data_IF_412148244482
#
_entry.id   IF_412148244482
#
_cell.length_a   1.000
_cell.length_b   1.000
_cell.length_c   1.000
_cell.angle_alpha   90.00
_cell.angle_beta   90.00
_cell.angle_gamma   90.00
#
_symmetry.space_group_name_H-M   'P 1'
#
loop_
_entity.id
_entity.type
_entity.pdbx_description
1 polymer ?
#
# COMPACT_ATOMS: atom_id res chain seq x y z
N UNK A 1 -5.14 -28.07 -2.75
CA UNK A 1 -5.85 -28.77 -4.10
C UNK A 1 -4.71 -28.23 -5.22
N UNK A 2 -4.13 -28.85 -6.05
CA UNK A 2 -3.67 -28.28 -7.10
C UNK A 2 -4.20 -27.66 -7.66
N UNK A 3 -4.36 -26.27 -7.90
CA UNK A 3 -4.97 -25.47 -8.93
C UNK A 3 -4.20 -25.52 -10.29
N UNK A 4 -5.56 -26.35 -11.25
CA UNK A 4 -4.52 -26.35 -12.77
C UNK A 4 -4.79 -24.59 -13.46
N UNK A 5 -4.06 -24.41 -13.67
CA UNK A 5 -4.00 -23.00 -14.58
C UNK A 5 -3.31 -22.80 -16.28
N UNK A 6 -4.76 -22.05 -16.86
CA UNK A 6 -3.81 -22.05 -18.42
C UNK A 6 -2.93 -21.08 -18.48
N UNK A 7 -2.12 -20.68 -19.44
CA UNK A 7 -0.79 -19.72 -19.28
C UNK A 7 -1.33 -18.84 -20.56
N UNK A 8 -0.88 -17.22 -20.73
CA UNK A 8 -1.06 -16.36 -21.90
C UNK A 8 0.44 -15.74 -21.05
N UNK A 9 1.07 -15.52 -22.03
CA UNK A 9 2.04 -14.71 -21.81
C UNK A 9 2.15 -13.80 -22.96
N UNK A 10 2.36 -12.03 -22.73
CA UNK A 10 2.25 -11.38 -23.81
C UNK A 10 3.55 -10.05 -23.97
N UNK A 11 3.99 -10.21 -25.02
CA UNK A 11 5.36 -9.17 -24.72
C UNK A 11 5.03 -8.07 -26.30
N UNK A 12 5.61 -6.76 -25.61
CA UNK A 12 5.20 -5.69 -27.24
C UNK A 12 7.34 -5.73 -27.33
N UNK A 13 7.43 -5.98 -28.63
CA UNK A 13 8.83 -5.89 -29.30
C UNK A 13 8.32 -4.33 -30.08
N UNK A 14 9.77 -4.25 -29.86
CA UNK A 14 10.22 -2.97 -31.07
C UNK A 14 10.17 -3.05 -32.52
N UNK A 15 9.15 -2.18 -32.89
CA UNK A 15 9.05 -2.81 -35.04
C UNK A 15 8.60 -4.09 -35.03
N UNK A 16 8.54 -4.53 -34.22
CA UNK A 16 7.94 -5.95 -34.48
C UNK A 16 6.21 -6.13 -34.08
N UNK A 17 5.60 -5.16 -33.32
CA UNK A 17 4.41 -5.54 -32.66
C UNK A 17 3.96 -6.56 -31.51
N UNK A 18 3.13 -6.50 -30.82
CA UNK A 18 2.61 -7.52 -29.94
C UNK A 18 2.35 -9.02 -30.18
N UNK A 19 3.03 -9.41 -29.39
CA UNK A 19 3.13 -11.07 -29.15
C UNK A 19 1.97 -11.70 -28.44
N UNK A 20 1.38 -12.10 -28.43
CA UNK A 20 0.43 -13.10 -27.33
C UNK A 20 0.68 -14.67 -27.88
N UNK A 21 1.42 -15.32 -26.65
CA UNK A 21 1.13 -16.74 -26.70
C UNK A 21 0.56 -17.22 -25.23
N UNK A 22 -0.26 -18.22 -26.18
CA UNK A 22 -1.53 -18.64 -25.28
C UNK A 22 -1.32 -20.10 -25.04
N UNK A 23 -2.13 -20.80 -24.24
CA UNK A 23 -2.48 -22.66 -24.18
C UNK A 23 -3.66 -22.80 -25.00
N UNK A 24 -3.02 -24.65 -25.52
CA UNK A 24 -4.72 -24.18 -26.47
C UNK A 24 -6.14 -24.69 -25.72
N UNK A 25 -5.89 -24.33 -24.72
CA UNK A 25 -7.54 -24.48 -24.00
C UNK A 25 -8.13 -23.03 -23.35
N UNK A 26 -6.96 -21.84 -24.05
CA UNK A 26 -7.77 -20.81 -23.67
C UNK A 26 -8.58 -20.00 -24.90
N UNK A 27 -9.62 -19.78 -24.53
CA UNK A 27 -10.55 -19.15 -24.79
C UNK A 27 -10.00 -17.89 -25.33
N UNK A 28 -10.60 -17.34 -26.90
CA UNK A 28 -10.21 -16.01 -27.32
C UNK A 28 -10.19 -14.98 -26.27
N UNK A 29 -12.20 -15.26 -25.91
CA UNK A 29 -12.93 -14.01 -25.44
C UNK A 29 -11.66 -13.76 -24.39
N UNK A 30 -11.17 -13.95 -23.03
CA UNK A 30 -9.78 -14.24 -22.18
C UNK A 30 -9.02 -13.85 -22.23
N UNK A 31 -8.08 -14.21 -23.72
CA UNK A 31 -6.92 -12.92 -23.85
C UNK A 31 -7.46 -11.60 -24.59
N UNK A 32 -8.89 -11.50 -25.32
CA UNK A 32 -9.38 -9.99 -25.12
C UNK A 32 -9.32 -9.83 -24.16
N UNK A 33 -10.00 -9.89 -23.22
CA UNK A 33 -10.60 -9.14 -21.86
C UNK A 33 -8.94 -9.14 -20.90
N UNK A 34 -7.88 -10.28 -21.41
CA UNK A 34 -6.62 -9.64 -20.59
C UNK A 34 -6.17 -8.84 -21.37
N UNK A 35 -5.71 -8.13 -22.81
CA UNK A 35 -5.29 -7.21 -23.38
C UNK A 35 -6.45 -5.93 -22.72
N UNK A 36 -7.54 -6.13 -22.66
CA UNK A 36 -8.33 -4.90 -22.08
C UNK A 36 -8.20 -4.26 -20.90
N UNK A 37 -8.17 -5.57 -20.04
CA UNK A 37 -8.08 -5.23 -18.24
C UNK A 37 -6.77 -5.26 -17.46
N UNK A 38 -5.75 -5.66 -18.42
CA UNK A 38 -4.25 -5.85 -17.72
C UNK A 38 -3.30 -5.03 -18.76
N UNK A 39 -3.29 -5.06 -19.63
CA UNK A 39 -1.99 -4.60 -21.06
C UNK A 39 -2.42 -3.01 -21.33
N UNK A 40 -3.50 -3.02 -21.83
CA UNK A 40 -4.00 -1.62 -22.59
C UNK A 40 -3.94 -0.51 -21.28
N UNK A 41 -4.59 -0.63 -19.72
CA UNK A 41 -4.34 0.20 -18.73
C UNK A 41 -2.93 0.33 -18.63
N UNK A 42 -1.69 -0.70 -18.64
CA UNK A 42 -0.41 -0.44 -18.22
C UNK A 42 -0.11 0.79 -19.43
N UNK A 43 0.01 0.03 -21.06
CA UNK A 43 0.47 1.52 -21.94
C UNK A 43 -0.47 2.92 -21.77
N UNK A 44 -1.71 2.85 -21.18
CA UNK A 44 -2.27 4.05 -21.19
C UNK A 44 -1.96 5.11 -20.18
N UNK A 45 -0.97 4.29 -19.13
CA UNK A 45 -0.26 5.24 -17.86
C UNK A 45 0.76 5.73 -18.15
N UNK A 46 1.10 6.70 -18.44
CA UNK A 46 2.39 7.81 -18.81
C UNK A 46 3.24 7.54 -17.29
N UNK A 47 3.03 6.80 -15.98
CA UNK A 47 3.74 7.09 -14.80
C UNK A 47 4.61 5.45 -14.93
N UNK A 48 4.26 4.51 -16.22
CA UNK A 48 4.81 3.04 -16.20
C UNK A 48 5.67 3.27 -17.26
N UNK A 49 5.61 3.79 -18.11
CA UNK A 49 6.12 4.25 -19.43
C UNK A 49 8.00 4.85 -19.66
N UNK A 50 8.89 4.13 -19.93
CA UNK A 50 9.94 4.08 -19.80
C UNK A 50 10.76 3.65 -18.18
N UNK A 51 10.00 3.08 -17.02
CA UNK A 51 10.42 2.38 -15.88
C UNK A 51 10.76 1.14 -15.71
N UNK A 52 12.13 0.40 -15.44
CA UNK A 52 12.15 -1.11 -15.16
C UNK A 52 11.24 -1.02 -13.33
N UNK A 53 10.45 -1.45 -14.06
CA UNK A 53 8.96 -2.09 -12.80
C UNK A 53 9.06 -3.95 -12.92
N UNK A 54 8.75 -4.05 -11.66
CA UNK A 54 8.13 -5.70 -11.79
C UNK A 54 6.42 -5.51 -10.88
N UNK A 55 5.58 -5.89 -11.67
CA UNK A 55 4.09 -6.25 -10.75
C UNK A 55 3.61 -7.57 -11.12
N UNK A 56 2.81 -7.44 -9.60
CA UNK A 56 2.43 -8.40 -9.69
C UNK A 56 0.25 -7.61 -9.54
N UNK A 57 -0.61 -9.23 -10.42
CA UNK A 57 -1.69 -8.79 -10.57
C UNK A 57 -2.85 -9.92 -10.16
N UNK A 58 -4.21 -9.62 -9.67
CA UNK A 58 -4.79 -10.34 -9.51
C UNK A 58 -6.45 -10.15 -10.15
N UNK A 59 -7.06 -10.44 -11.34
CA UNK A 59 -8.23 -10.04 -11.88
C UNK A 59 -9.17 -11.00 -11.71
N UNK A 60 -10.55 -10.69 -11.33
CA UNK A 60 -11.39 -12.15 -11.32
C UNK A 60 -12.46 -11.14 -12.43
N UNK A 61 -12.63 -11.97 -13.61
CA UNK A 61 -13.41 -11.73 -14.82
C UNK A 61 -14.66 -11.70 -14.45
N UNK A 62 -15.23 -13.13 -13.72
CA UNK A 62 -16.31 -13.36 -13.33
C UNK A 62 -16.42 -14.02 -12.02
N UNK A 63 -17.19 -15.09 -11.46
CA UNK A 63 -17.20 -15.62 -10.38
C UNK A 63 -16.92 -16.93 -10.09
N UNK A 64 -16.86 -17.26 -11.59
CA UNK A 64 -16.33 -18.42 -11.86
C UNK A 64 -14.29 -18.23 -12.96
N UNK A 65 -14.47 -17.19 -12.88
CA UNK A 65 -13.10 -16.95 -13.70
C UNK A 65 -11.84 -15.81 -13.14
N UNK A 66 -10.81 -16.39 -13.33
CA UNK A 66 -10.27 -15.28 -13.02
C UNK A 66 -8.63 -15.61 -13.14
N UNK A 67 -8.21 -13.98 -13.62
CA UNK A 67 -6.51 -14.31 -14.06
C UNK A 67 -5.43 -13.52 -12.91
N UNK A 68 -4.28 -14.24 -12.69
CA UNK A 68 -3.54 -13.16 -12.27
C UNK A 68 -1.98 -13.47 -12.76
N UNK A 69 -1.18 -13.05 -12.34
CA UNK A 69 0.34 -13.19 -12.65
C UNK A 69 0.82 -11.60 -12.31
N UNK A 70 2.09 -11.75 -13.15
CA UNK A 70 3.02 -10.43 -13.23
C UNK A 70 3.48 -9.88 -14.76
N UNK A 71 3.70 -8.66 -14.54
CA UNK A 71 4.32 -7.80 -15.18
C UNK A 71 5.92 -7.64 -15.21
N UNK A 72 7.14 -7.86 -16.09
CA UNK A 72 8.47 -7.50 -15.78
C UNK A 72 8.46 -6.31 -16.91
N UNK A 73 9.40 -5.38 -16.68
CA UNK A 73 9.63 -4.52 -17.87
C UNK A 73 11.35 -4.71 -17.27
N UNK A 74 11.95 -5.28 -18.38
CA UNK A 74 13.35 -5.62 -18.39
C UNK A 74 13.98 -4.48 -19.47
N UNK A 75 15.37 -4.37 -19.30
CA UNK A 75 15.84 -3.65 -20.35
C UNK A 75 16.77 -5.01 -20.75
N UNK A 76 16.48 -4.89 -22.63
CA UNK A 76 17.18 -6.05 -23.64
C UNK A 76 18.67 -6.04 -23.47
N UNK A 77 19.38 -7.30 -22.93
CA UNK A 77 20.72 -7.69 -23.06
C UNK A 77 21.27 -7.20 -24.67
N UNK A 78 21.88 -6.12 -24.68
CA UNK A 78 22.31 -6.01 -26.11
C UNK A 78 21.50 -5.13 -26.84
N UNK A 79 22.52 -3.94 -27.44
CA UNK A 79 21.86 -2.77 -28.37
C UNK A 79 20.79 -1.78 -28.84
N UNK A 80 20.11 -2.07 -28.17
CA UNK A 80 18.70 -1.05 -28.32
C UNK A 80 18.25 -0.90 -26.22
N UNK A 81 18.24 0.55 -26.29
CA UNK A 81 17.92 1.01 -25.02
C UNK A 81 16.56 1.24 -24.76
N UNK A 82 15.81 -0.28 -25.29
CA UNK A 82 14.32 0.10 -25.27
C UNK A 82 13.80 -1.28 -24.00
N UNK A 83 12.83 -0.63 -23.35
CA UNK A 83 12.18 -1.28 -22.30
C UNK A 83 10.86 -2.36 -22.61
N UNK A 84 11.64 -3.96 -22.64
CA UNK A 84 10.33 -4.94 -23.59
C UNK A 84 9.50 -5.20 -22.05
N UNK A 85 8.11 -4.77 -22.11
CA UNK A 85 7.13 -5.47 -21.15
C UNK A 85 6.78 -6.49 -21.53
N UNK A 86 6.96 -7.30 -20.85
CA UNK A 86 6.71 -9.03 -20.79
C UNK A 86 5.64 -9.16 -19.25
N UNK A 87 4.13 -9.22 -19.75
CA UNK A 87 3.18 -9.77 -19.10
C UNK A 87 3.19 -11.48 -19.14
N UNK A 88 3.21 -11.82 -17.82
CA UNK A 88 3.13 -13.77 -17.43
C UNK A 88 1.56 -14.00 -16.58
N UNK A 89 0.61 -13.91 -16.86
CA UNK A 89 -0.71 -14.30 -17.46
C UNK A 89 -1.26 -15.85 -16.65
N UNK A 90 -1.92 -16.17 -15.80
CA UNK A 90 -2.24 -17.43 -15.38
C UNK A 90 -3.95 -17.35 -15.30
N UNK A 91 -4.64 -18.13 -15.78
CA UNK A 91 -6.56 -18.33 -15.85
C UNK A 91 -6.35 -19.37 -15.32
N UNK A 92 -7.80 -19.50 -14.80
CA UNK A 92 -8.23 -20.48 -14.32
C UNK A 92 -9.95 -20.15 -14.46
N UNK A 93 -10.90 -21.15 -14.37
CA UNK A 93 -12.19 -21.41 -14.41
C UNK A 93 -12.85 -21.72 -12.99
N UNK A 94 -11.98 -21.86 -11.81
CA UNK A 94 -12.32 -22.29 -10.59
C UNK A 94 -12.79 -20.78 -9.82
N UNK A 95 -13.68 -21.11 -8.66
CA UNK A 95 -14.14 -20.32 -7.71
C UNK A 95 -13.08 -20.60 -6.73
N UNK A 96 -12.70 -18.55 -6.45
CA UNK A 96 -11.95 -18.62 -5.18
C UNK A 96 -12.49 -18.58 -4.23
N UNK A 97 -11.47 -19.40 -3.51
CA UNK A 97 -12.12 -19.69 -2.25
C UNK A 97 -10.59 -19.28 -1.17
N UNK A 98 -11.12 -19.24 0.07
CA UNK A 98 -9.72 -18.50 1.05
C UNK A 98 -8.52 -19.44 0.57
N UNK A 99 -8.33 -20.28 0.60
CA UNK A 99 -7.33 -21.28 -0.09
C UNK A 99 -6.74 -21.43 -1.31
N UNK A 100 -7.55 -21.43 -2.13
CA UNK A 100 -7.05 -20.73 -3.15
C UNK A 100 -6.64 -19.26 -3.50
N UNK A 101 -7.03 -18.69 -2.91
CA UNK A 101 -6.82 -17.21 -2.95
C UNK A 101 -5.21 -16.89 -2.07
N UNK A 102 -5.39 -17.94 -0.86
CA UNK A 102 -3.31 -17.93 -0.26
C UNK A 102 -2.55 -18.61 -1.26
N UNK A 103 -3.30 -19.84 -1.80
CA UNK A 103 -2.19 -20.14 -3.01
C UNK A 103 -1.68 -19.43 -4.04
N UNK A 104 -2.68 -18.28 -4.60
CA UNK A 104 -2.12 -16.96 -5.52
C UNK A 104 -1.24 -16.19 -4.99
N UNK A 105 -1.47 -16.01 -3.36
CA UNK A 105 -0.58 -14.91 -3.17
C UNK A 105 0.84 -15.48 -3.10
N UNK A 106 0.85 -16.75 -2.56
CA UNK A 106 2.13 -17.44 -2.50
C UNK A 106 2.78 -17.67 -3.77
N UNK A 107 2.24 -17.88 -4.67
CA UNK A 107 2.47 -18.10 -6.12
C UNK A 107 3.10 -16.68 -6.55
N UNK A 108 2.28 -15.43 -6.51
CA UNK A 108 2.46 -14.14 -7.10
C UNK A 108 4.19 -13.52 -6.03
N UNK A 109 3.84 -14.34 -4.52
CA UNK A 109 5.38 -14.08 -4.08
C UNK A 109 6.22 -14.59 -4.47
N UNK A 110 6.04 -16.01 -4.83
CA UNK A 110 7.33 -16.72 -5.28
C UNK A 110 8.06 -16.54 -6.47
N UNK A 111 6.65 -15.87 -7.72
CA UNK A 111 7.08 -15.70 -8.88
C UNK A 111 6.56 -17.21 -9.96
N UNK A 112 6.98 -17.00 -11.18
CA UNK A 112 6.08 -17.52 -12.68
C UNK A 112 7.02 -19.25 -12.30
N UNK A 113 6.03 -20.31 -12.81
CA UNK A 113 6.79 -21.88 -12.70
C UNK A 113 7.33 -21.98 -13.70
N UNK A 114 6.90 -21.49 -14.88
CA UNK A 114 7.54 -21.47 -15.99
C UNK A 114 8.47 -20.79 -16.51
N UNK A 115 9.66 -21.34 -17.65
CA UNK A 115 10.53 -20.27 -17.59
C UNK A 115 10.25 -19.85 -19.43
N UNK A 116 10.29 -18.41 -19.54
CA UNK A 116 9.81 -17.27 -20.32
C UNK A 116 10.83 -16.96 -20.71
N UNK A 117 12.47 -17.26 -21.00
CA UNK A 117 13.61 -16.69 -21.52
C UNK A 117 13.74 -17.37 -23.13
N UNK A 118 13.46 -18.54 -23.78
CA UNK A 118 13.33 -18.90 -25.07
C UNK A 118 12.23 -18.53 -25.64
N UNK A 119 11.12 -17.37 -25.71
CA UNK A 119 9.77 -17.20 -26.29
C UNK A 119 9.72 -16.91 -27.87
N UNK A 120 11.31 -16.99 -28.14
CA UNK A 120 10.81 -16.76 -29.77
C UNK A 120 10.56 -18.07 -30.47
N UNK A 121 11.15 -19.45 -30.19
CA UNK A 121 11.23 -20.47 -30.18
C UNK A 121 9.72 -21.19 -30.14
N UNK A 122 8.95 -20.60 -28.97
CA UNK A 122 8.00 -21.34 -28.55
C UNK A 122 6.63 -20.51 -29.29
N UNK A 123 5.78 -21.62 -29.72
CA UNK A 123 4.58 -21.78 -30.59
C UNK A 123 3.19 -21.71 -29.83
N UNK A 124 3.25 -22.74 -28.87
CA UNK A 124 2.34 -22.76 -27.94
C UNK A 124 2.68 -23.21 -26.33
N UNK A 125 1.88 -22.92 -25.38
CA UNK A 125 1.68 -22.79 -24.07
C UNK A 125 1.19 -24.14 -23.36
N UNK A 126 1.89 -24.92 -22.70
CA UNK A 126 0.79 -25.90 -21.50
C UNK A 126 0.39 -25.68 -20.50
N UNK A 127 -0.49 -26.11 -20.22
CA UNK A 127 -1.71 -25.66 -18.97
C UNK A 127 -0.52 -26.34 -17.52
N UNK A 128 -0.32 -25.88 -16.70
CA UNK A 128 0.43 -26.19 -15.54
C UNK A 128 -0.19 -26.40 -13.84
N UNK A 129 -0.06 -26.86 -13.59
CA UNK A 129 -0.28 -27.33 -11.81
C UNK A 129 0.21 -26.84 -10.94
N UNK A 130 -0.12 -25.56 -10.31
CA UNK A 130 0.34 -24.46 -9.41
C UNK A 130 0.53 -25.83 -7.86
N UNK A 131 1.83 -26.19 -7.73
CA UNK A 131 2.02 -26.76 -6.30
C UNK A 131 1.34 -26.18 -5.17
N UNK A 132 0.51 -26.76 -3.96
CA UNK A 132 0.50 -26.19 -2.74
C UNK A 132 1.14 -26.01 -2.24
N UNK A 133 2.20 -26.87 -2.04
CA UNK A 133 3.43 -26.09 -0.91
C UNK A 133 4.58 -24.75 -1.19
N UNK A 134 4.37 -24.53 -2.40
CA UNK A 134 5.35 -23.57 -2.88
C UNK A 134 6.73 -24.06 -2.90
N UNK A 135 6.62 -25.23 -2.60
CA UNK A 135 8.00 -25.92 -2.88
C UNK A 135 8.61 -26.57 -4.67
N UNK A 136 8.27 -25.43 -5.71
CA UNK A 136 8.98 -24.94 -6.66
C UNK A 136 10.06 -23.68 -6.62
N UNK A 137 11.06 -24.27 -7.60
CA UNK A 137 12.20 -22.59 -7.97
C UNK A 137 11.34 -21.79 -8.75
N UNK A 138 10.97 -20.92 -8.68
CA UNK A 138 10.40 -19.83 -9.34
C UNK A 138 11.43 -19.52 -10.37
N UNK A 139 11.12 -19.21 -11.71
CA UNK A 139 11.91 -18.98 -12.77
C UNK A 139 12.78 -17.71 -12.91
N UNK A 140 11.51 -16.82 -12.03
CA UNK A 140 11.81 -15.69 -12.21
C UNK A 140 11.39 -14.82 -10.55
N UNK A 141 12.29 -13.94 -9.80
CA UNK A 141 11.41 -13.05 -8.55
C UNK A 141 10.09 -12.83 -8.69
N UNK A 142 9.31 -13.21 -7.61
CA UNK A 142 7.68 -12.48 -7.61
C UNK A 142 7.92 -11.39 -7.17
N UNK A 143 6.64 -10.84 -6.29
CA UNK A 143 6.13 -9.65 -5.82
C UNK A 143 6.23 -9.28 -4.41
N UNK A 144 6.04 -9.56 -3.23
CA UNK A 144 6.04 -9.44 -2.26
C UNK A 144 4.48 -8.69 -2.11
N UNK A 145 3.34 -9.07 -1.39
CA UNK A 145 2.27 -8.98 -1.24
C UNK A 145 2.28 -7.99 -0.10
N UNK A 146 1.67 -6.79 -0.23
CA UNK A 146 1.39 -6.10 1.27
C UNK A 146 0.23 -6.83 2.23
N UNK A 147 0.51 -7.11 3.44
CA UNK A 147 -0.43 -7.44 4.22
C UNK A 147 -1.84 -6.84 4.07
N UNK A 148 -1.96 -6.15 3.97
CA UNK A 148 -2.87 -5.38 3.57
C UNK A 148 -3.72 -4.87 2.39
N UNK A 149 -3.26 -5.74 1.38
CA UNK A 149 -3.83 -6.27 -0.24
C UNK A 149 -4.81 -7.35 0.55
N UNK A 150 -3.75 -8.68 1.10
CA UNK A 150 -4.34 -10.23 1.57
C UNK A 150 -5.50 -9.93 2.11
N UNK A 151 -5.37 -8.90 3.13
CA UNK A 151 -7.02 -8.96 4.10
C UNK A 151 -7.85 -7.96 2.94
N UNK A 152 -7.60 -6.97 2.44
CA UNK A 152 -8.71 -6.44 1.58
C UNK A 152 -9.35 -7.52 0.64
N UNK A 153 -8.54 -8.47 -0.33
CA UNK A 153 -8.55 -9.07 -0.87
C UNK A 153 -9.97 -10.59 -0.69
N UNK A 154 -9.39 -10.99 0.78
CA UNK A 154 -10.31 -11.62 1.87
C UNK A 154 -11.25 -10.84 1.80
N UNK A 155 -11.55 -9.91 2.36
CA UNK A 155 -12.71 -9.03 2.56
C UNK A 155 -13.80 -8.82 1.68
N UNK A 156 -13.08 -8.17 0.45
CA UNK A 156 -13.66 -8.45 -0.99
C UNK A 156 -14.55 -10.17 -1.41
N UNK A 157 -13.51 -11.05 -1.38
CA UNK A 157 -13.94 -12.47 -1.17
C UNK A 157 -15.41 -13.00 -0.10
N UNK A 158 -15.15 -12.19 0.56
CA UNK A 158 -16.46 -12.59 1.86
C UNK A 158 -17.59 -11.64 1.46
N UNK A 159 -17.45 -10.62 0.95
CA UNK A 159 -18.55 -9.64 0.54
C UNK A 159 -18.57 -10.18 -0.87
N UNK A 160 -18.89 -11.15 -1.53
CA UNK A 160 -18.86 -11.53 -3.11
C UNK A 160 -18.63 -10.78 -3.91
N UNK A 161 -17.48 -9.49 -4.05
CA UNK A 161 -17.26 -8.86 -4.58
C UNK A 161 -15.97 -9.36 -5.67
N UNK A 162 -16.34 -9.07 -6.77
CA UNK A 162 -15.23 -9.30 -7.91
C UNK A 162 -13.73 -9.07 -7.14
N UNK A 163 -12.51 -9.70 -7.43
CA UNK A 163 -11.31 -9.38 -6.89
C UNK A 163 -10.44 -8.55 -8.13
N UNK A 164 -9.64 -7.27 -7.54
CA UNK A 164 -9.12 -6.62 -8.35
C UNK A 164 -7.95 -5.89 -7.64
N UNK A 165 -6.87 -6.71 -7.80
CA UNK A 165 -5.36 -6.03 -7.41
C UNK A 165 -4.23 -5.81 -8.69
N UNK A 166 -3.59 -4.86 -8.12
CA UNK A 166 -2.05 -4.62 -8.95
C UNK A 166 -1.01 -4.02 -7.86
N UNK A 167 0.00 -4.60 -7.71
CA UNK A 167 1.04 -4.46 -6.81
C UNK A 167 1.96 -3.86 -7.58
N UNK A 168 2.55 -2.91 -7.44
CA UNK A 168 4.07 -2.67 -8.56
C UNK A 168 4.95 -2.48 -7.19
N UNK A 169 6.06 -3.25 -8.04
CA UNK A 169 7.30 -3.45 -7.25
C UNK A 169 8.95 -2.72 -7.98
N UNK A 170 8.95 -1.35 -6.99
CA UNK A 170 9.75 -0.63 -7.64
C UNK A 170 11.18 -1.37 -7.34
N UNK A 171 11.69 -1.47 -8.69
CA UNK A 171 13.54 -1.76 -8.42
C UNK A 171 14.35 -1.07 -7.65
N UNK A 172 15.08 -0.72 -6.65
CA UNK A 172 15.68 0.37 -6.35
C UNK A 172 16.79 0.73 -7.42
N UNK A 173 17.06 1.79 -7.89
CA UNK A 173 17.75 2.21 -9.06
C UNK A 173 19.46 2.08 -8.06
N UNK A 174 20.25 1.71 -8.40
CA UNK A 174 21.37 1.58 -7.23
C UNK A 174 21.76 3.39 -7.56
N UNK A 175 21.50 4.15 -6.30
CA UNK A 175 21.86 5.24 -6.11
C UNK A 175 23.17 5.63 -6.92
N UNK A 176 23.02 6.38 -8.08
CA UNK A 176 23.97 7.11 -8.35
C UNK A 176 25.04 7.77 -6.88
N UNK A 177 26.36 6.97 -7.24
CA UNK A 177 27.57 7.74 -5.94
C UNK A 177 27.30 8.73 -6.45
N UNK A 178 26.84 9.51 -5.15
CA UNK A 178 27.47 10.96 -4.88
C UNK A 178 29.03 11.35 -5.16
N UNK A 179 29.74 11.55 -5.75
CA UNK A 179 30.31 11.97 -5.96
C UNK A 179 30.72 12.79 -4.58
N UNK A 180 31.44 12.97 -3.54
CA UNK A 180 31.64 14.41 -2.34
C UNK A 180 32.78 14.98 -2.69
N UNK A 181 32.13 16.18 -3.66
CA UNK A 181 33.44 17.44 -3.40
C UNK A 181 33.24 18.10 -2.48
N UNK A 182 34.76 17.93 -2.39
CA UNK A 182 34.78 19.08 -1.20
C UNK A 182 34.16 20.43 -0.83
N UNK A 183 34.01 20.72 -0.19
CA UNK A 183 33.85 22.40 0.22
C UNK A 183 34.33 23.54 0.01
N UNK A 184 33.92 24.49 -0.88
CA UNK A 184 34.56 25.15 -1.06
C UNK A 184 35.12 26.64 -0.02
N UNK A 185 35.51 26.79 0.82
CA UNK A 185 36.30 27.87 1.33
C UNK A 185 35.87 29.37 0.88
N UNK A 186 34.96 29.95 0.92
CA UNK A 186 34.66 31.31 1.08
C UNK A 186 33.57 32.13 1.33
N UNK A 187 33.29 32.82 2.49
CA UNK A 187 32.63 33.79 3.34
C UNK A 187 31.44 33.42 4.32
N UNK A 188 31.76 33.70 5.36
CA UNK A 188 31.11 33.50 6.16
C UNK A 188 31.72 34.83 7.87
N UNK A 189 31.64 35.99 6.84
CA UNK A 189 31.63 37.02 7.95
C UNK A 189 31.04 36.94 9.57
N UNK A 190 31.71 36.91 10.09
CA UNK A 190 31.18 37.35 11.81
C UNK A 190 29.75 38.02 12.30
N UNK A 191 28.65 37.80 12.46
CA UNK A 191 28.15 38.83 14.06
C UNK A 191 27.47 37.87 14.32
N UNK A 192 28.21 38.33 15.58
CA UNK A 192 27.40 37.64 17.14
C UNK A 192 26.28 38.47 17.78
N UNK A 193 25.47 37.70 18.23
CA UNK A 193 24.91 38.35 19.48
C UNK A 193 24.96 37.45 20.72
N UNK A 194 25.50 38.02 21.75
CA UNK A 194 25.24 37.36 23.20
C UNK A 194 24.10 37.03 24.23
N UNK A 195 23.83 36.09 24.28
CA UNK A 195 23.00 35.98 25.52
C UNK A 195 23.61 34.59 25.86
N UNK A 196 23.46 35.20 27.58
CA UNK A 196 24.11 34.22 28.66
C UNK A 196 22.92 33.27 29.31
N UNK A 197 23.26 31.37 28.83
CA UNK A 197 22.27 30.75 30.16
C UNK A 197 22.92 29.80 30.82
N UNK A 198 23.02 30.14 32.26
CA UNK A 198 23.61 29.61 33.23
C UNK A 198 22.90 28.12 32.98
N UNK A 199 23.66 26.77 33.10
CA UNK A 199 23.63 25.33 33.35
C UNK A 199 23.39 25.01 34.73
N UNK A 200 22.97 24.34 35.22
CA UNK A 200 22.81 23.81 36.80
C UNK A 200 23.74 22.68 36.97
N UNK A 201 24.72 22.40 37.85
CA UNK A 201 25.81 21.71 38.24
C UNK A 201 25.36 20.41 38.68
N UNK A 202 25.24 19.13 38.63
CA UNK A 202 25.20 18.09 39.54
C UNK A 202 26.01 18.12 40.55
N UNK A 203 25.80 17.65 41.97
CA UNK A 203 26.70 17.37 42.81
C UNK A 203 26.87 16.03 42.64
N UNK A 204 28.62 15.81 42.78
CA UNK A 204 29.29 14.63 43.02
C UNK A 204 28.97 13.63 44.06
N UNK A 205 29.31 12.26 43.66
CA UNK A 205 29.29 11.20 45.03
C UNK A 205 30.20 11.47 46.16
N UNK A 206 29.27 10.90 46.96
CA UNK A 206 29.87 10.92 48.61
C UNK A 206 29.97 9.35 48.70
N UNK A 207 31.34 8.51 48.57
CA UNK A 207 31.27 7.24 48.89
C UNK A 207 31.29 7.30 51.13
N UNK A 208 29.99 6.44 51.38
CA UNK A 208 30.85 5.75 52.54
C UNK A 208 29.56 4.60 53.13
N UNK A 209 30.26 3.18 52.79
CA UNK A 209 29.97 2.35 53.85
C UNK A 209 30.11 2.99 55.37
N UNK A 210 29.71 2.17 56.45
CA UNK A 210 29.30 0.53 56.41
C UNK A 210 28.67 -0.31 57.30
N UNK A 211 28.02 -1.54 57.09
CA UNK A 211 27.52 -2.59 58.68
C UNK A 211 26.08 -3.46 57.57
N UNK A 212 26.38 -4.31 57.76
CA UNK A 212 25.60 -5.82 58.36
C UNK A 212 24.80 -5.33 59.22
N UNK A 213 23.98 -6.26 59.27
CA UNK A 213 23.20 -7.11 60.18
C UNK A 213 21.70 -7.72 59.26
N UNK A 214 21.74 -9.20 59.74
CA UNK A 214 21.28 -10.59 59.17
C UNK A 214 20.45 -10.95 59.76
N UNK A 215 19.32 -11.05 59.09
CA UNK A 215 18.03 -11.77 60.05
C UNK A 215 16.69 -11.77 59.03
N UNK A 216 16.72 -13.50 59.22
CA UNK A 216 15.26 -13.56 58.84
C UNK A 216 14.79 -13.76 57.07
N UNK A 217 15.09 -15.04 56.67
CA UNK A 217 14.19 -15.75 55.67
C UNK A 217 13.04 -15.71 55.88
N UNK A 218 12.22 -15.21 55.17
CA UNK A 218 10.93 -15.66 54.93
C UNK A 218 10.62 -15.92 53.29
N UNK A 219 10.76 -17.12 53.17
CA UNK A 219 10.24 -17.70 52.03
C UNK A 219 8.45 -17.05 51.39
N UNK A 220 8.76 -16.33 50.72
CA UNK A 220 7.38 -15.60 49.75
C UNK A 220 7.64 -16.36 48.41
N UNK A 221 6.44 -17.60 48.34
CA UNK A 221 5.94 -17.55 47.08
C UNK A 221 5.59 -16.60 46.27
N UNK A 222 5.67 -16.58 44.60
CA UNK A 222 5.88 -15.43 44.01
C UNK A 222 4.10 -15.53 43.60
N UNK A 223 3.51 -15.11 43.89
CA UNK A 223 2.15 -14.86 44.03
C UNK A 223 2.21 -14.00 42.40
N UNK A 224 1.62 -14.82 41.32
CA UNK A 224 1.63 -14.37 40.16
C UNK A 224 0.06 -13.82 40.46
N UNK A 225 0.01 -12.52 40.83
CA UNK A 225 -0.84 -11.63 40.53
C UNK A 225 -1.17 -11.45 38.98
N UNK A 226 -2.17 -12.60 38.47
CA UNK A 226 -2.43 -12.60 37.19
C UNK A 226 -3.35 -11.18 37.22
N UNK A 227 -1.90 -10.05 36.67
CA UNK A 227 -2.77 -8.94 35.38
C UNK A 227 -3.64 -9.02 34.78
N UNK A 228 -5.10 -8.68 35.48
CA UNK A 228 -6.23 -8.51 34.37
C UNK A 228 -5.75 -8.25 32.98
N UNK A 229 -6.12 -8.58 31.84
CA UNK A 229 -5.49 -8.91 30.70
C UNK A 229 -5.09 -7.29 29.97
N UNK A 230 -4.11 -7.25 30.27
CA UNK A 230 -3.28 -5.59 29.65
C UNK A 230 -3.78 -5.57 28.64
N UNK A 231 -5.29 -4.32 28.83
CA UNK A 231 -5.94 -3.80 27.95
C UNK A 231 -5.07 -3.36 26.78
N UNK A 232 -4.78 -3.08 25.97
CA UNK A 232 -4.30 -2.41 24.68
C UNK A 232 -4.33 -1.08 24.64
N UNK A 233 -4.56 -0.02 25.05
CA UNK A 233 -5.47 1.45 24.81
C UNK A 233 -5.50 1.39 22.89
N UNK A 234 -6.94 1.50 22.47
CA UNK A 234 -7.27 1.73 21.36
C UNK A 234 -7.73 3.02 21.15
N UNK A 235 -6.97 3.62 20.31
CA UNK A 235 -7.18 5.07 19.77
C UNK A 235 -7.93 5.11 18.08
N UNK A 236 -8.97 6.13 18.20
CA UNK A 236 -9.37 6.47 16.91
C UNK A 236 -9.47 8.29 16.07
N UNK A 237 -8.81 8.11 15.51
CA UNK A 237 -9.29 9.36 14.65
C UNK A 237 -10.38 8.98 13.28
N UNK A 238 -11.22 10.19 13.76
CA UNK A 238 -12.46 9.67 12.07
C UNK A 238 -12.29 10.63 11.86
N UNK A 239 -11.88 10.73 10.05
CA UNK A 239 -12.22 12.06 9.23
C UNK A 239 -13.20 11.75 8.19
N UNK A 240 -14.27 13.03 8.28
CA UNK A 240 -14.80 12.49 6.94
C UNK A 240 -14.98 14.02 5.95
N UNK A 241 -15.22 13.84 4.75
CA UNK A 241 -14.67 15.29 3.80
C UNK A 241 -16.08 14.51 2.79
N UNK A 242 -17.33 15.07 3.23
CA UNK A 242 -18.28 15.57 2.34
C UNK A 242 -18.29 16.07 1.21
N UNK A 243 -17.80 17.13 1.72
CA UNK A 243 -17.86 18.71 0.97
C UNK A 243 -16.42 19.40 0.38
N UNK A 244 -16.46 19.53 -0.56
CA UNK A 244 -14.93 20.24 -0.99
C UNK A 244 -15.13 21.17 -2.03
N UNK A 245 -14.27 22.22 -2.14
CA UNK A 245 -13.78 23.20 -3.08
C UNK A 245 -13.45 22.35 -4.56
N UNK A 246 -13.54 21.19 -4.86
CA UNK A 246 -13.20 20.27 -6.15
C UNK A 246 -14.50 20.29 -7.56
N UNK A 247 -15.04 20.77 -7.06
CA UNK A 247 -16.61 21.06 -8.26
C UNK A 247 -17.20 19.64 -8.01
N UNK A 248 -17.09 19.10 -7.31
CA UNK A 248 -17.52 17.31 -6.88
C UNK A 248 -18.72 17.34 -6.12
N UNK A 249 -19.55 16.55 -6.80
CA UNK A 249 -21.05 15.84 -6.01
C UNK A 249 -20.50 16.52 -4.28
N UNK A 250 -21.61 16.69 -3.47
CA UNK A 250 -21.13 15.99 -1.78
C UNK A 250 -21.32 14.59 -1.86
N UNK A 251 -20.76 14.27 -1.29
CA UNK A 251 -20.77 12.34 -1.08
C UNK A 251 -21.72 12.30 0.18
N UNK A 252 -22.85 11.53 -0.35
CA UNK A 252 -24.26 11.45 0.62
C UNK A 252 -23.39 10.02 1.72
N UNK A 253 -23.97 10.45 2.66
CA UNK A 253 -23.43 9.30 4.10
C UNK A 253 -21.84 9.06 4.71
N UNK A 254 -20.93 10.24 4.45
CA UNK A 254 -20.04 10.51 5.36
C UNK A 254 -20.05 10.82 6.47
N UNK A 255 -21.34 11.67 6.79
CA UNK A 255 -21.02 12.19 8.32
C UNK A 255 -22.55 10.74 9.18
N UNK A 256 -23.07 10.27 8.28
CA UNK A 256 -23.86 8.72 9.06
C UNK A 256 -22.86 7.78 9.18
N UNK A 257 -21.51 7.92 8.07
CA UNK A 257 -20.65 6.49 8.35
C UNK A 257 -19.73 7.19 9.41
N UNK A 258 -19.45 8.24 9.65
CA UNK A 258 -18.81 8.55 10.85
C UNK A 258 -19.30 7.88 12.09
N UNK A 259 -20.00 8.87 11.81
CA UNK A 259 -21.40 8.86 13.36
C UNK A 259 -21.70 7.08 13.77
N UNK A 260 -21.86 6.42 13.03
CA UNK A 260 -21.80 4.64 12.82
C UNK A 260 -20.43 3.66 12.83
N UNK A 261 -19.94 4.16 12.40
CA UNK A 261 -18.01 3.80 13.04
C UNK A 261 -17.85 4.63 14.39
N UNK A 262 -18.15 5.75 14.38
CA UNK A 262 -17.69 5.82 16.13
C UNK A 262 -18.70 4.98 16.93
N UNK A 263 -19.84 4.78 17.00
CA UNK A 263 -20.58 4.12 17.84
C UNK A 263 -20.34 2.20 18.31
N UNK A 264 -19.84 2.17 17.00
CA UNK A 264 -19.21 0.95 16.49
C UNK A 264 -17.57 1.00 18.10
N UNK A 265 -17.04 1.74 17.28
CA UNK A 265 -15.65 1.71 18.08
C UNK A 265 -15.64 2.04 19.39
N UNK A 266 -16.25 2.99 20.21
CA UNK A 266 -17.03 2.92 21.37
C UNK A 266 -17.16 2.00 21.94
N UNK A 267 -18.18 1.08 21.44
CA UNK A 267 -18.64 0.20 22.23
C UNK A 267 -17.56 -1.22 22.97
N UNK A 268 -17.52 -0.87 24.12
CA UNK A 268 -17.38 -1.76 24.89
C UNK A 268 -16.98 -3.12 24.62
N UNK A 269 -18.26 -3.37 24.34
CA UNK A 269 -18.23 -5.29 23.86
C UNK A 269 -18.40 -5.59 22.34
N UNK A 270 -17.57 -4.57 21.42
CA UNK A 270 -16.77 -4.76 20.00
C UNK A 270 -15.59 -3.81 19.86
N UNK A 271 -15.61 -2.84 19.72
CA UNK A 271 -14.49 -1.98 19.47
C UNK A 271 -13.57 -1.91 21.06
N UNK A 272 -14.15 -1.50 21.97
CA UNK A 272 -13.35 -0.92 23.38
C UNK A 272 -12.23 0.31 23.26
N UNK A 273 -12.71 1.22 22.22
CA UNK A 273 -11.57 2.10 22.28
C UNK A 273 -11.98 3.56 22.84
N UNK A 274 -10.23 3.54 23.61
CA UNK A 274 -10.42 4.59 24.76
C UNK A 274 -10.82 5.85 24.73
N UNK A 275 -10.73 6.41 23.28
CA UNK A 275 -10.49 7.36 22.53
C UNK A 275 -11.10 7.54 20.80
N UNK A 276 -12.38 8.22 20.95
CA UNK A 276 -12.48 7.87 19.43
C UNK A 276 -12.60 9.79 19.16
N UNK A 277 -11.86 10.85 18.26
CA UNK A 277 -12.32 11.79 17.55
C UNK A 277 -12.62 11.98 16.18
N UNK A 278 -13.71 12.82 15.68
CA UNK A 278 -14.12 13.17 14.55
C UNK A 278 -13.92 14.30 14.08
N UNK A 279 -13.24 14.44 12.88
CA UNK A 279 -12.82 15.87 11.95
C UNK A 279 -14.37 15.56 10.64
N UNK A 280 -15.19 16.85 10.82
CA UNK A 280 -16.18 16.87 9.51
C UNK A 280 -15.88 18.12 8.60
N UNK A 281 -15.55 17.90 7.37
CA UNK A 281 -14.80 18.55 6.43
C UNK A 281 -13.47 19.63 7.06
N UNK A 282 -12.64 19.34 7.34
CA UNK A 282 -11.58 19.59 7.94
C UNK A 282 -11.22 20.63 6.41
N UNK A 283 -10.11 21.88 7.02
CA UNK A 283 -9.32 22.23 5.61
C UNK A 283 -8.07 21.62 5.28
N UNK A 284 -6.93 21.33 4.84
CA UNK A 284 -5.61 20.47 4.26
C UNK A 284 -4.79 20.46 5.67
N UNK A 285 -5.06 22.16 5.89
CA UNK A 285 -3.73 22.54 7.26
C UNK A 285 -4.09 21.84 8.77
N UNK A 286 -5.60 22.18 8.90
CA UNK A 286 -6.18 21.33 9.93
C UNK A 286 -6.10 19.77 10.51
N UNK A 287 -6.83 19.04 9.12
CA UNK A 287 -6.31 17.92 8.80
C UNK A 287 -5.71 17.29 9.16
N UNK A 288 -3.89 17.68 8.54
CA UNK A 288 -2.42 17.28 8.26
C UNK A 288 -2.30 17.35 10.07
N UNK A 289 -2.51 18.62 10.86
CA UNK A 289 -2.23 18.78 11.87
C UNK A 289 -2.74 18.18 13.30
N UNK A 290 -3.96 17.45 13.07
CA UNK A 290 -4.77 16.21 13.70
C UNK A 290 -4.12 15.38 13.33
N UNK A 291 -3.99 15.07 12.06
CA UNK A 291 -3.25 13.36 11.76
C UNK A 291 -2.14 13.49 12.51
N UNK A 292 -1.43 14.19 12.56
CA UNK A 292 -0.04 14.29 13.05
C UNK A 292 0.26 14.11 14.63
N UNK A 293 -0.85 15.19 14.93
CA UNK A 293 -1.38 15.26 16.75
C UNK A 293 -1.78 14.13 17.49
N UNK A 294 -2.48 13.16 16.38
CA UNK A 294 -2.92 11.90 17.02
C UNK A 294 -2.27 10.71 17.13
N UNK A 295 -1.60 10.69 15.36
CA UNK A 295 -0.83 9.91 15.29
C UNK A 295 0.99 9.95 16.42
N UNK A 296 1.35 11.04 17.14
CA UNK A 296 2.45 11.40 17.43
C UNK A 296 2.02 11.19 19.34
N UNK A 297 0.53 11.60 19.40
CA UNK A 297 0.27 11.46 20.93
C UNK A 297 -0.54 10.11 21.62
N UNK A 298 0.02 8.80 20.20
CA UNK A 298 -0.64 7.14 20.60
C UNK A 298 0.56 6.80 21.15
N UNK A 299 0.27 6.35 22.74
CA UNK A 299 1.21 5.45 23.31
C UNK A 299 2.07 4.56 22.46
N UNK A 300 3.13 3.76 22.26
CA UNK A 300 4.22 2.86 21.88
C UNK A 300 3.61 1.40 21.49
N UNK A 301 2.70 1.15 23.06
CA UNK A 301 1.64 0.05 23.10
C UNK A 301 0.52 0.04 22.79
N UNK A 302 0.12 1.00 22.40
CA UNK A 302 -1.27 1.35 21.64
C UNK A 302 -1.22 1.24 20.13
N UNK A 303 -2.47 1.01 20.13
CA UNK A 303 -3.59 0.67 18.60
C UNK A 303 -3.85 2.27 17.98
N UNK A 304 -3.21 2.45 17.42
CA UNK A 304 -4.16 3.66 16.39
C UNK A 304 -4.64 3.79 15.40
N UNK A 305 -5.96 4.05 15.10
CA UNK A 305 -7.24 3.49 13.78
C UNK A 305 -7.21 5.11 13.32
N UNK A 306 -6.32 5.49 12.31
CA UNK A 306 -7.25 6.17 11.39
C UNK A 306 -7.99 5.92 10.16
N UNK A 307 -8.93 6.15 10.30
CA UNK A 307 -10.27 6.27 9.26
C UNK A 307 -10.18 7.49 8.40
N UNK A 308 -10.61 7.57 7.32
CA UNK A 308 -10.79 8.62 6.15
C UNK A 308 -11.91 8.40 5.18
N UNK A 309 -12.71 8.84 4.95
CA UNK A 309 -13.94 9.47 4.19
C UNK A 309 -14.17 10.07 3.57
N UNK A 310 -13.89 10.29 2.22
CA UNK A 310 -13.93 11.70 0.91
C UNK A 310 -13.36 11.63 -0.45
N UNK A 311 -13.04 12.60 -1.04
CA UNK A 311 -12.31 12.00 -2.47
C UNK A 311 -10.72 12.24 -2.03
N UNK A 312 -10.60 11.15 -2.94
CA UNK A 312 -8.96 10.74 -3.40
C UNK A 312 -8.81 11.22 -4.78
N UNK A 313 -7.74 11.92 -5.03
CA UNK A 313 -7.02 12.08 -6.12
C UNK A 313 -6.02 11.89 -6.66
N UNK A 314 -5.14 11.58 -7.32
CA UNK A 314 -3.89 11.44 -7.64
C UNK A 314 -3.39 12.58 -8.32
N UNK A 315 -2.25 12.69 -7.65
CA UNK A 315 -1.11 13.56 -8.18
C UNK A 315 -0.59 13.13 -9.83
N UNK A 316 0.52 14.14 -10.22
CA UNK A 316 1.22 13.91 -11.07
C UNK A 316 2.11 13.19 -11.40
N UNK A 317 2.25 12.68 -10.39
CA UNK A 317 3.73 11.58 -9.83
C UNK A 317 2.94 10.29 -9.51
N UNK A 318 1.28 10.30 -9.41
CA UNK A 318 0.47 8.72 -9.35
C UNK A 318 0.36 9.25 -7.16
N UNK A 319 1.17 9.67 -6.70
CA UNK A 319 0.75 9.79 -5.29
C UNK A 319 -0.74 10.09 -4.90
N UNK A 320 -1.48 9.64 -4.31
CA UNK A 320 -2.77 9.64 -3.35
C UNK A 320 -2.83 10.59 -2.69
N UNK A 321 -3.94 11.55 -3.33
CA UNK A 321 -4.07 12.88 -1.85
C UNK A 321 -5.54 12.75 -1.72
N UNK A 322 -5.38 12.89 -0.03
CA UNK A 322 -6.99 12.87 0.43
C UNK A 322 -7.35 14.60 0.36
N UNK A 323 -8.33 14.13 -0.48
CA UNK A 323 -9.47 15.82 -0.71
C UNK A 323 -9.43 16.18 1.14
N UNK A 324 -9.60 17.60 1.48
CA UNK A 324 -10.53 17.95 2.35
C UNK A 324 -11.25 19.52 1.85
N UNK A 325 -11.60 19.77 2.77
CA UNK A 325 -12.99 21.06 2.30
C UNK A 325 -12.23 22.04 1.53
N UNK A 326 -10.90 22.78 2.00
CA UNK A 326 -10.25 23.50 1.04
C UNK A 326 -9.37 22.86 -0.80
N UNK A 327 -9.82 21.78 -0.24
CA UNK A 327 -9.14 21.21 -1.86
C UNK A 327 -9.48 22.01 -3.23
N UNK A 328 -8.79 22.29 -3.88
CA UNK A 328 -8.88 22.81 -5.22
C UNK A 328 -7.79 22.56 -6.54
N UNK A 329 -8.40 22.84 -7.40
CA UNK A 329 -7.66 22.54 -8.69
C UNK A 329 -7.55 24.27 -9.75
N UNK A 330 -6.61 24.27 -9.69
CA UNK A 330 -6.01 26.02 -10.39
C UNK A 330 -7.24 25.61 -11.85
N UNK A 331 -7.18 27.04 -12.56
CA UNK A 331 -7.77 27.23 -13.96
C UNK A 331 -7.46 26.13 -15.13
N UNK A 332 -6.25 25.71 -15.24
CA UNK A 332 -6.00 24.22 -15.91
C UNK A 332 -6.60 23.00 -15.74
N UNK A 333 -7.39 22.76 -14.31
CA UNK A 333 -7.84 21.29 -13.78
C UNK A 333 -6.51 20.92 -12.97
N UNK A 334 -5.63 20.78 -12.87
CA UNK A 334 -4.73 20.18 -11.88
C UNK A 334 -5.20 21.01 -10.86
N UNK A 335 -4.51 19.91 -9.98
CA UNK A 335 -4.78 19.77 -8.24
C UNK A 335 -3.76 21.16 -7.53
N UNK A 336 -4.32 21.57 -6.54
CA UNK A 336 -3.31 22.72 -5.92
C UNK A 336 -2.99 21.45 -4.44
N UNK A 337 -1.68 20.77 -4.90
CA UNK A 337 -1.18 20.14 -3.75
C UNK A 337 -1.24 20.37 -2.06
N UNK A 338 -0.76 21.41 -2.22
CA UNK A 338 -0.82 22.32 -0.81
C UNK A 338 -2.50 22.31 -0.08
N UNK A 339 -3.48 21.86 -0.96
CA UNK A 339 -4.89 22.31 -0.51
C UNK A 339 -5.37 20.85 -0.54
N UNK A 340 -4.48 19.51 -0.57
CA UNK A 340 -4.90 17.99 0.31
C UNK A 340 -3.89 17.73 1.23
N UNK A 341 -3.79 16.53 1.45
CA UNK A 341 -3.11 15.65 2.54
C UNK A 341 -2.50 14.67 1.63
N UNK A 342 -1.10 14.76 1.06
CA UNK A 342 -0.92 13.12 0.47
C UNK A 342 -0.39 11.90 1.49
N UNK A 343 -0.57 11.03 0.76
CA UNK A 343 -0.09 9.51 1.51
C UNK A 343 1.34 9.32 1.67
N UNK A 344 2.18 10.13 0.93
CA UNK A 344 3.55 10.22 0.83
C UNK A 344 3.87 11.32 2.50
N UNK A 345 2.88 12.02 3.09
CA UNK A 345 3.24 12.76 4.48
C UNK A 345 2.55 12.12 5.80
N UNK A 346 1.17 11.53 4.97
CA UNK A 346 0.56 10.29 5.90
C UNK A 346 1.36 9.08 6.43
N UNK A 347 2.18 9.10 5.63
CA UNK A 347 3.51 8.06 5.49
C UNK A 347 4.63 8.26 6.49
N UNK A 348 4.87 9.45 6.00
CA UNK A 348 6.04 9.66 7.04
C UNK A 348 5.46 10.24 8.53
N UNK A 349 4.50 10.18 8.59
CA UNK A 349 3.69 10.58 10.12
C UNK A 349 3.83 9.45 10.76
N UNK A 350 3.19 8.48 9.71
CA UNK A 350 3.28 7.01 10.46
C UNK A 350 4.49 6.23 10.52
N UNK A 351 5.56 6.60 9.94
CA UNK A 351 7.09 6.18 10.51
C UNK A 351 7.39 6.74 11.85
N UNK A 352 7.19 7.85 11.98
CA UNK A 352 7.42 8.97 12.75
C UNK A 352 6.82 8.75 14.54
N UNK A 353 5.59 8.20 13.82
CA UNK A 353 4.59 7.67 15.07
C UNK A 353 5.19 6.54 16.25
N UNK A 354 5.24 6.95 17.62
CA UNK A 354 5.49 6.03 18.54
C UNK A 354 4.97 4.76 18.85
N UNK A 355 3.65 4.80 17.86
CA UNK A 355 2.53 3.67 18.43
C UNK A 355 3.38 2.55 17.22
N UNK A 356 3.14 1.43 17.60
CA UNK A 356 3.81 0.18 16.51
C UNK A 356 2.58 -0.58 16.31
N UNK A 357 1.51 0.11 16.35
CA UNK A 357 0.20 -0.90 15.86
C UNK A 357 -0.80 0.23 15.43
N UNK A 358 -0.61 0.61 13.95
CA UNK A 358 -1.40 1.57 13.29
C UNK A 358 -1.83 1.26 12.22
N UNK A 359 -3.09 1.16 12.21
CA UNK A 359 -4.23 0.90 11.26
C UNK A 359 -4.91 2.21 10.51
N UNK A 360 -4.51 2.39 9.12
CA UNK A 360 -5.20 3.17 8.12
C UNK A 360 -6.52 2.67 7.38
N UNK A 361 -7.77 3.08 7.62
CA UNK A 361 -8.45 2.63 6.27
C UNK A 361 -9.22 3.56 5.53
N UNK A 362 -9.19 3.64 4.04
CA UNK A 362 -9.16 4.77 3.18
C UNK A 362 -10.26 4.48 2.62
N UNK A 363 -11.87 4.84 3.05
CA UNK A 363 -12.98 4.91 1.91
C UNK A 363 -13.08 5.70 1.11
N UNK A 364 -12.69 5.89 0.24
CA UNK A 364 -12.27 6.62 -1.03
C UNK A 364 -13.69 6.59 -2.14
N UNK A 365 -14.00 7.86 -2.28
CA UNK A 365 -14.53 8.18 -3.64
C UNK A 365 -14.12 8.74 -4.85
N UNK A 366 -14.12 8.42 -6.35
CA UNK A 366 -13.61 8.31 -6.94
C UNK A 366 -14.19 9.62 -7.74
N UNK A 367 -13.92 10.97 -7.73
CA UNK A 367 -14.34 11.60 -8.71
C UNK A 367 -14.64 11.99 -10.11
N UNK A 368 -15.71 12.07 -11.12
CA UNK A 368 -15.74 11.73 -12.07
C UNK A 368 -14.80 12.13 -13.47
N UNK A 369 -14.15 13.59 -13.05
CA UNK A 369 -12.83 14.05 -13.48
C UNK A 369 -11.42 13.27 -13.18
N UNK A 370 -11.88 12.56 -12.60
CA UNK A 370 -10.53 11.68 -11.91
C UNK A 370 -9.86 10.43 -13.13
N UNK A 371 -8.57 10.60 -13.67
CA UNK A 371 -8.11 9.18 -14.08
C UNK A 371 -8.14 7.72 -13.86
N UNK A 372 -8.81 7.78 -12.21
CA UNK A 372 -9.13 6.63 -12.03
C UNK A 372 -10.39 6.03 -11.94
N UNK A 373 -11.40 7.03 -12.26
CA UNK A 373 -12.63 6.63 -13.31
C UNK A 373 -12.34 6.62 -14.45
N UNK A 374 -11.66 6.79 -15.47
CA UNK A 374 -10.99 6.44 -17.13
C UNK A 374 -11.32 5.13 -17.01
N UNK A 375 -10.77 4.53 -15.96
CA UNK A 375 -10.25 2.77 -15.92
C UNK A 375 -11.01 1.90 -15.33
N UNK A 376 -12.34 3.04 -14.58
CA UNK A 376 -13.55 2.24 -13.77
C UNK A 376 -15.00 2.21 -15.10
N UNK A 377 -15.11 3.45 -15.94
CA UNK A 377 -15.82 3.37 -16.90
C UNK A 377 -15.71 2.61 -18.74
N UNK A 378 -14.98 2.09 -18.51
CA UNK A 378 -14.39 1.11 -19.89
C UNK A 378 -14.67 -0.17 -19.48
N UNK A 379 -15.21 -0.67 -18.50
CA UNK A 379 -15.39 -2.05 -18.59
C UNK A 379 -16.40 -2.20 -18.06
N UNK A 380 -17.71 -1.41 -17.81
CA UNK A 380 -19.51 -1.65 -18.80
C UNK A 380 -19.26 -2.41 -19.99
#
# INVERSE_FOLDING_TARGET
MPLSVEQLVYTSFSGLGSRTLTSEKMPESIEQAFVKAVVHPFWKNPAYVGLKMTAAYLHQLSTDGFLFGWLYCDEIPQETEELTARFVCYYSTQVIDDAQLELIFNCLEKGPVTSFEDLDNLTELEAIVLPDSGNYEPTRPGVPIPSSVRALNRLLLYKQKLLHCFVPLEVPQPTAEVQEQPPDKSALEVVEPSVSLELPQLPRRLEKTPKMELSAEMEVEPQIELSSPVSIPKFALLIGVSQSNLGVQRLPGVEKDLDSLRRVLEDPSIGNFSKVETLLNPDSQAMAENIESFLSGCPSDGLALLYFSGYGVLDRQGTLCLSAASSRKNSQGKIIRSTFVSTDFLGAVMRDSPSRQQVVILDIGLSEDDPLQSVARKNI
#
